data_IF_113370451356
#
_entry.id   IF_113370451356
#
_cell.length_a   1.000
_cell.length_b   1.000
_cell.length_c   1.000
_cell.angle_alpha   90.00
_cell.angle_beta   90.00
_cell.angle_gamma   90.00
#
_symmetry.space_group_name_H-M   'P 1'
#
loop_
_entity.id
_entity.type
_entity.pdbx_description
1 polymer ?
#
# COMPACT_ATOMS: atom_id res chain seq x y z
N UNK A 1 25.30 13.23 6.23
CA UNK A 1 24.97 13.91 4.64
C UNK A 1 23.22 13.29 4.47
N UNK A 2 23.41 12.45 4.83
CA UNK A 2 21.71 11.00 4.29
C UNK A 2 20.99 12.26 4.51
N UNK A 3 20.58 12.36 6.03
CA UNK A 3 19.16 13.51 6.25
C UNK A 3 18.85 14.43 5.74
N UNK A 4 20.60 15.65 5.24
CA UNK A 4 20.30 16.99 4.35
C UNK A 4 19.64 16.44 2.59
N UNK A 5 20.38 14.99 2.56
CA UNK A 5 19.74 14.47 1.20
C UNK A 5 18.25 14.29 1.01
N UNK A 6 17.46 13.55 2.00
CA UNK A 6 16.17 13.51 2.25
C UNK A 6 15.31 14.18 2.84
N UNK A 7 15.72 15.66 3.31
CA UNK A 7 15.13 16.96 3.09
C UNK A 7 14.42 17.53 2.16
N UNK A 8 16.20 17.57 1.13
CA UNK A 8 16.08 18.48 0.48
C UNK A 8 15.26 17.34 -0.68
N UNK A 9 15.23 16.03 -0.69
CA UNK A 9 13.95 15.51 -1.49
C UNK A 9 12.87 16.19 -1.65
N UNK A 10 12.42 15.70 -0.16
CA UNK A 10 11.09 16.34 0.32
C UNK A 10 10.71 18.16 -0.08
N UNK A 11 11.84 18.51 -0.14
CA UNK A 11 11.49 19.85 -0.52
C UNK A 11 11.74 20.45 -1.78
N UNK A 12 12.39 19.47 -2.61
CA UNK A 12 12.11 19.52 -4.16
C UNK A 12 10.59 18.85 -4.76
N UNK A 13 10.29 17.54 -4.15
CA UNK A 13 8.97 17.16 -4.78
C UNK A 13 7.86 17.80 -4.25
N UNK A 14 7.85 18.55 -3.00
CA UNK A 14 6.74 19.48 -2.75
C UNK A 14 7.14 20.70 -3.47
N UNK A 15 8.50 21.38 -3.91
CA UNK A 15 8.37 22.42 -4.53
C UNK A 15 7.94 21.87 -6.27
N UNK A 16 7.51 20.69 -7.02
CA UNK A 16 7.18 20.40 -7.95
C UNK A 16 5.55 20.27 -7.92
N UNK A 17 5.40 19.64 -7.16
CA UNK A 17 3.53 19.66 -6.69
C UNK A 17 3.38 20.82 -6.49
N UNK A 18 3.72 22.13 -5.83
CA UNK A 18 3.35 23.25 -5.61
C UNK A 18 3.42 23.89 -7.30
N UNK A 19 4.91 24.18 -7.94
CA UNK A 19 5.02 24.37 -9.46
C UNK A 19 3.56 24.25 -10.05
N UNK A 20 3.54 22.58 -10.18
CA UNK A 20 2.09 22.37 -11.53
C UNK A 20 0.91 21.99 -10.57
N UNK A 21 1.15 23.24 -9.19
CA UNK A 21 -0.79 23.59 -8.57
C UNK A 21 -1.54 23.72 -9.83
N UNK A 22 -3.01 23.70 -10.11
CA UNK A 22 -3.52 24.22 -10.85
C UNK A 22 -3.60 26.21 -10.02
N UNK A 23 -3.81 26.12 -9.09
CA UNK A 23 -4.42 27.54 -7.69
C UNK A 23 -3.31 27.01 -6.78
N UNK A 24 -1.76 28.02 -7.02
CA UNK A 24 -1.32 27.83 -5.77
C UNK A 24 -1.22 28.70 -4.96
N UNK A 25 -2.25 29.77 -5.00
CA UNK A 25 -2.93 30.69 -3.83
C UNK A 25 -4.11 30.01 -2.98
N UNK A 26 -4.64 29.07 -3.39
CA UNK A 26 -5.94 27.82 -2.68
C UNK A 26 -5.27 26.83 -2.08
N UNK A 27 -4.09 26.76 -2.16
CA UNK A 27 -2.91 25.65 -1.23
C UNK A 27 -2.76 25.92 0.63
N UNK A 28 -3.43 25.19 1.03
CA UNK A 28 -3.36 25.29 2.42
C UNK A 28 -2.55 24.60 3.04
N UNK A 29 -1.05 25.21 3.40
CA UNK A 29 -0.01 24.94 3.57
C UNK A 29 -0.15 23.82 5.16
N UNK A 30 -0.66 24.45 6.03
CA UNK A 30 -1.54 23.45 7.34
C UNK A 30 -1.59 22.27 7.15
N UNK A 31 -2.78 21.54 5.46
CA UNK A 31 -3.19 20.62 5.61
C UNK A 31 -1.63 19.80 5.11
N UNK A 32 -1.06 20.37 3.48
CA UNK A 32 0.31 19.83 3.38
C UNK A 32 1.03 19.60 4.77
N UNK A 33 1.41 20.06 5.75
CA UNK A 33 2.92 19.79 6.72
C UNK A 33 1.70 18.78 7.59
N UNK A 34 0.75 18.68 7.82
CA UNK A 34 0.19 17.51 8.80
C UNK A 34 0.03 16.16 7.79
N UNK A 35 -0.10 16.46 6.43
CA UNK A 35 0.01 15.01 5.52
C UNK A 35 1.53 14.48 5.82
N UNK A 36 1.92 15.17 5.56
CA UNK A 36 4.17 15.32 5.48
C UNK A 36 4.28 14.51 7.21
N UNK A 37 3.85 14.51 8.18
CA UNK A 37 3.87 14.59 9.44
C UNK A 37 3.37 13.36 9.55
N UNK A 38 1.86 12.96 9.14
CA UNK A 38 1.35 11.61 8.64
C UNK A 38 1.58 10.55 8.51
N UNK A 39 2.73 10.46 7.19
CA UNK A 39 3.33 10.21 6.66
C UNK A 39 4.56 9.83 7.35
N UNK A 40 5.51 10.63 8.10
CA UNK A 40 6.81 10.58 8.39
C UNK A 40 6.01 9.79 10.01
N UNK A 41 5.08 10.20 10.41
CA UNK A 41 4.86 8.99 11.96
C UNK A 41 4.76 7.63 11.79
N UNK A 42 3.91 7.62 10.45
CA UNK A 42 3.75 5.77 9.80
C UNK A 42 4.87 5.22 9.79
N UNK A 43 5.87 5.85 8.86
CA UNK A 43 7.06 5.29 8.46
C UNK A 43 7.68 5.71 9.78
N UNK A 44 8.20 6.13 10.87
CA UNK A 44 8.47 5.89 12.36
C UNK A 44 8.05 4.56 13.12
N UNK A 45 6.67 4.78 13.46
CA UNK A 45 5.58 3.96 13.82
C UNK A 45 5.74 2.42 13.40
N UNK A 46 5.66 1.96 12.35
CA UNK A 46 6.31 0.80 11.66
C UNK A 46 7.56 0.30 11.08
N UNK A 47 8.66 1.42 10.85
CA UNK A 47 10.00 0.83 11.08
C UNK A 47 10.63 1.13 12.24
N UNK A 48 10.83 1.29 12.91
CA UNK A 48 11.33 1.87 14.75
C UNK A 48 10.44 1.60 15.89
N UNK A 49 9.30 1.29 15.98
CA UNK A 49 8.68 1.33 16.79
C UNK A 49 8.29 -0.11 17.55
N UNK A 50 9.13 -1.18 18.22
CA UNK A 50 8.85 -2.82 18.08
C UNK A 50 7.60 -3.02 17.98
N UNK A 51 6.80 -2.74 18.69
CA UNK A 51 5.59 -3.11 18.90
C UNK A 51 4.84 -3.11 17.55
N UNK A 52 4.84 -1.85 17.04
CA UNK A 52 4.36 -1.81 15.07
C UNK A 52 4.54 -2.16 14.29
N UNK A 53 6.20 -2.38 14.92
CA UNK A 53 7.16 -3.08 13.69
C UNK A 53 6.58 -4.63 13.49
N UNK A 54 6.70 -4.97 14.87
CA UNK A 54 6.01 -6.88 14.72
C UNK A 54 4.57 -6.87 14.53
N UNK A 55 3.94 -5.93 14.71
CA UNK A 55 2.25 -6.31 14.02
C UNK A 55 2.01 -5.79 12.61
N UNK A 56 2.94 -5.43 11.73
CA UNK A 56 2.88 -4.55 10.68
C UNK A 56 3.97 -6.47 9.46
N UNK A 57 5.11 -6.98 10.19
CA UNK A 57 5.77 -8.04 10.09
C UNK A 57 4.61 -8.87 9.92
N UNK A 58 3.67 -9.37 11.20
CA UNK A 58 2.60 -9.88 10.86
C UNK A 58 1.89 -9.92 10.22
N UNK A 59 1.39 -9.14 9.99
CA UNK A 59 0.11 -8.74 8.58
C UNK A 59 0.86 -9.09 7.38
N UNK A 60 2.34 -8.45 7.15
CA UNK A 60 2.86 -8.95 5.98
C UNK A 60 2.85 -10.22 5.51
N UNK A 61 3.28 -10.99 6.73
CA UNK A 61 3.47 -12.50 6.91
C UNK A 61 1.96 -13.28 6.47
N UNK A 62 0.83 -12.76 6.86
CA UNK A 62 -0.29 -12.68 6.49
C UNK A 62 -0.65 -12.73 4.83
N UNK A 63 0.01 -11.52 4.52
CA UNK A 63 -0.24 -11.26 2.82
C UNK A 63 0.38 -12.21 2.63
N UNK A 64 1.73 -12.59 2.59
CA UNK A 64 2.78 -13.73 2.06
C UNK A 64 1.87 -14.95 1.86
N UNK A 65 1.24 -15.11 2.95
CA UNK A 65 0.11 -16.27 2.78
C UNK A 65 -0.54 -16.43 2.03
N UNK A 66 -1.38 -15.19 1.78
CA UNK A 66 -2.69 -15.25 0.78
C UNK A 66 -1.77 -15.18 -0.76
N UNK A 67 -0.60 -15.33 -0.88
CA UNK A 67 0.06 -14.72 -2.47
C UNK A 67 0.31 -16.69 -1.97
N UNK A 68 0.56 -17.48 -1.21
CA UNK A 68 0.46 -18.81 -1.62
C UNK A 68 -0.37 -19.54 -1.67
N UNK A 69 -1.62 -19.36 -1.16
CA UNK A 69 -2.68 -20.06 -1.84
C UNK A 69 -3.22 -19.84 -3.39
N UNK A 70 -3.18 -18.57 -3.82
CA UNK A 70 -2.92 -17.64 -4.87
C UNK A 70 -2.12 -18.88 -5.66
N UNK A 71 -0.75 -18.90 -5.07
CA UNK A 71 0.29 -19.91 -5.84
C UNK A 71 -0.43 -21.34 -6.32
N UNK A 72 -0.64 -21.84 -5.10
CA UNK A 72 -1.04 -23.31 -5.35
C UNK A 72 -2.37 -23.52 -6.00
N UNK A 73 -3.48 -23.15 -6.13
CA UNK A 73 -4.66 -22.23 -7.12
C UNK A 73 -4.25 -22.16 -8.22
N UNK A 74 -3.01 -21.84 -8.57
CA UNK A 74 -2.52 -21.77 -10.03
C UNK A 74 -1.70 -22.87 -10.98
N UNK A 75 -1.15 -23.38 -9.99
CA UNK A 75 -0.34 -24.86 -9.91
C UNK A 75 -1.28 -25.58 -10.20
N UNK A 76 -2.65 -25.42 -9.57
CA UNK A 76 -3.36 -26.63 -10.24
C UNK A 76 -4.53 -25.96 -11.13
N UNK A 77 -4.26 -25.06 -11.84
CA UNK A 77 -4.79 -24.72 -13.12
C UNK A 77 -4.15 -24.48 -13.94
N UNK A 78 -2.84 -24.41 -14.02
CA UNK A 78 -1.43 -24.25 -15.00
C UNK A 78 -0.31 -25.14 -15.03
N UNK A 79 -0.36 -26.12 -13.33
CA UNK A 79 0.52 -27.24 -13.97
C UNK A 79 1.96 -26.60 -13.96
N UNK A 80 2.59 -27.46 -15.24
CA UNK A 80 3.87 -27.32 -15.37
C UNK A 80 4.15 -25.73 -16.29
N UNK A 81 3.20 -24.82 -16.47
CA UNK A 81 3.50 -23.81 -16.74
C UNK A 81 4.16 -22.70 -15.54
N UNK A 82 3.41 -23.09 -14.60
CA UNK A 82 3.39 -22.25 -13.07
C UNK A 82 5.02 -22.87 -12.26
N UNK A 83 5.02 -24.17 -12.41
CA UNK A 83 6.52 -25.00 -11.63
C UNK A 83 7.65 -25.07 -12.31
N UNK A 84 7.47 -25.06 -13.76
CA UNK A 84 8.99 -25.52 -14.76
C UNK A 84 9.46 -24.37 -15.20
N UNK A 85 9.85 -23.42 -14.07
CA UNK A 85 10.44 -22.25 -14.29
C UNK A 85 12.09 -22.68 -14.96
N UNK A 86 12.72 -23.78 -15.28
CA UNK A 86 13.86 -24.18 -15.65
C UNK A 86 13.76 -24.70 -17.08
N UNK A 87 12.32 -24.88 -17.69
CA UNK A 87 12.31 -25.16 -19.14
C UNK A 87 11.58 -23.67 -19.88
N UNK A 88 11.00 -23.27 -18.91
CA UNK A 88 9.92 -22.60 -19.81
C UNK A 88 10.23 -20.67 -18.98
N UNK A 89 11.10 -20.49 -17.75
CA UNK A 89 11.37 -19.09 -17.29
C UNK A 89 10.45 -19.21 -16.30
N UNK A 90 10.44 -17.72 -16.11
CA UNK A 90 9.26 -16.96 -15.21
C UNK A 90 8.31 -16.41 -16.06
N UNK A 91 7.31 -17.40 -16.38
CA UNK A 91 5.84 -16.71 -17.33
C UNK A 91 4.98 -16.29 -16.55
N UNK A 92 5.36 -14.71 -16.92
CA UNK A 92 4.58 -13.62 -15.77
C UNK A 92 3.18 -13.93 -15.76
N UNK A 93 2.36 -13.79 -17.26
CA UNK A 93 0.95 -14.50 -17.26
C UNK A 93 0.17 -14.99 -16.23
N UNK A 94 1.25 -16.86 -16.38
CA UNK A 94 0.27 -17.71 -15.19
C UNK A 94 1.04 -17.42 -13.81
N UNK A 95 2.05 -16.67 -13.62
CA UNK A 95 2.20 -16.59 -11.78
C UNK A 95 1.67 -15.21 -11.23
N UNK A 96 1.46 -13.87 -12.19
CA UNK A 96 1.18 -12.88 -11.64
C UNK A 96 -0.45 -12.74 -11.88
N UNK A 97 -0.83 -13.01 -12.99
CA UNK A 97 -2.19 -13.00 -13.49
C UNK A 97 -3.37 -13.64 -12.52
N UNK A 98 -2.60 -14.86 -12.05
CA UNK A 98 -4.09 -15.25 -11.25
C UNK A 98 -4.06 -14.65 -9.57
N UNK A 99 -3.03 -14.36 -9.50
CA UNK A 99 -2.85 -12.88 -8.31
C UNK A 99 -4.24 -12.17 -7.86
N UNK A 100 -4.53 -11.30 -9.43
CA UNK A 100 -5.17 -10.35 -9.64
C UNK A 100 -6.71 -10.85 -9.49
N UNK A 101 -6.77 -12.33 -10.29
CA UNK A 101 -8.15 -12.80 -10.24
C UNK A 101 -8.59 -13.65 -8.75
N UNK A 102 -7.75 -14.03 -7.89
CA UNK A 102 -7.86 -14.13 -7.02
C UNK A 102 -8.28 -13.17 -5.90
N UNK A 103 -7.23 -12.17 -5.68
CA UNK A 103 -7.50 -11.13 -5.13
C UNK A 103 -8.74 -10.36 -5.44
N UNK A 104 -8.86 -10.20 -6.27
CA UNK A 104 -10.26 -9.63 -7.32
C UNK A 104 -11.72 -9.98 -6.48
N UNK A 105 -11.96 -11.42 -6.45
CA UNK A 105 -12.81 -11.91 -5.84
C UNK A 105 -12.49 -12.52 -4.67
N UNK A 106 -11.32 -12.25 -3.65
CA UNK A 106 -11.45 -11.68 -1.99
C UNK A 106 -12.00 -10.69 -1.88
N UNK A 107 -11.14 -10.00 -2.58
CA UNK A 107 -11.60 -8.15 -2.21
C UNK A 107 -13.36 -8.01 -2.16
N UNK A 108 -14.11 -8.71 -3.25
CA UNK A 108 -15.47 -8.80 -3.84
C UNK A 108 -16.28 -9.62 -2.31
N UNK A 109 -15.57 -10.61 -1.65
CA UNK A 109 -16.20 -11.20 -0.70
C UNK A 109 -15.93 -10.69 0.96
N UNK A 110 -14.86 -9.81 0.73
CA UNK A 110 -14.59 -9.08 2.49
C UNK A 110 -15.93 -7.76 2.29
N UNK A 111 -15.81 -7.38 1.32
CA UNK A 111 -16.88 -6.20 0.60
C UNK A 111 -18.45 -6.91 0.99
N UNK A 112 -18.56 -8.13 0.48
CA UNK A 112 -20.06 -8.78 0.84
C UNK A 112 -19.95 -8.81 2.43
N UNK A 113 -18.91 -9.03 3.02
CA UNK A 113 -18.92 -9.27 4.50
C UNK A 113 -19.03 -8.00 5.25
N UNK A 114 -18.56 -6.98 4.50
CA UNK A 114 -18.91 -5.84 5.68
C UNK A 114 -17.45 -5.16 6.00
N UNK A 115 -16.23 -6.31 5.92
CA UNK A 115 -15.30 -5.79 6.56
C UNK A 115 -14.24 -4.97 5.69
N UNK A 116 -14.15 -4.74 4.21
CA UNK A 116 -13.47 -3.87 3.54
C UNK A 116 -14.25 -2.23 3.71
N UNK A 117 -15.42 -1.97 4.14
CA UNK A 117 -15.96 -0.75 4.62
C UNK A 117 -15.48 -0.50 5.67
N UNK A 118 -15.64 -1.81 6.50
CA UNK A 118 -14.95 -1.07 8.52
C UNK A 118 -13.74 0.02 8.13
N UNK A 119 -13.08 -1.11 7.60
CA UNK A 119 -11.63 -0.52 6.94
C UNK A 119 -11.39 1.00 6.70
N UNK A 120 -12.02 0.95 5.37
CA UNK A 120 -12.38 2.21 4.44
C UNK A 120 -12.44 3.38 5.45
N UNK A 121 -13.99 3.30 6.01
CA UNK A 121 -14.70 3.91 7.00
C UNK A 121 -13.80 4.33 7.74
N UNK A 122 -12.59 3.44 8.54
CA UNK A 122 -11.61 3.78 10.02
C UNK A 122 -10.12 5.30 9.19
N UNK A 123 -10.19 4.63 7.89
CA UNK A 123 -8.88 5.42 6.77
C UNK A 123 -9.48 6.77 6.95
N UNK A 124 -10.80 6.75 6.45
CA UNK A 124 -11.57 7.91 6.13
C UNK A 124 -11.36 8.60 7.46
N UNK A 125 -12.02 8.21 8.45
CA UNK A 125 -11.91 8.91 9.88
C UNK A 125 -10.68 9.34 10.28
N UNK A 126 -10.00 8.71 9.90
CA UNK A 126 -8.37 9.04 10.42
C UNK A 126 -8.05 10.25 9.79
N UNK A 127 -8.18 10.23 8.06
CA UNK A 127 -7.93 11.66 7.11
C UNK A 127 -8.71 12.44 7.55
N UNK A 128 -10.25 12.47 7.81
CA UNK A 128 -10.96 13.59 8.36
C UNK A 128 -10.26 14.55 9.65
N UNK A 129 -10.21 13.24 10.56
CA UNK A 129 -9.63 14.15 11.37
C UNK A 129 -8.07 14.67 11.84
N UNK A 130 -7.28 13.73 10.76
CA UNK A 130 -5.84 14.82 10.78
C UNK A 130 -5.93 15.43 9.86
N UNK A 131 -6.46 15.63 8.38
CA UNK A 131 -6.52 16.39 7.38
C UNK A 131 -7.49 17.53 6.80
N UNK A 132 -8.38 17.01 7.77
CA UNK A 132 -9.52 17.86 7.59
C UNK A 132 -10.22 18.02 5.70
N UNK A 133 -10.24 16.64 5.58
CA UNK A 133 -10.00 15.97 4.35
C UNK A 133 -11.53 15.97 4.16
N UNK A 134 -12.74 16.20 2.99
CA UNK A 134 -14.16 15.11 3.23
C UNK A 134 -13.96 13.95 2.80
N UNK A 135 -14.09 13.29 3.95
CA UNK A 135 -14.45 12.11 4.32
C UNK A 135 -14.94 10.95 3.56
#
# INVERSE_FOLDING_TARGET
MIILRTLLGIAVLTAILWLFSSNKKAINWWTVIKGLGLQFLLAVAVLKVPGFSWAFDKFSVAAVTVLDFTREGSEFLFGGLVTNTESYGYLFAFQVLPTIIFFSALTSLLYYFGILQKVVKGMAWVMRKTLNLSG
#
